data_IF_255375637168
#
_entry.id   IF_255375637168
#
_cell.length_a   1.000
_cell.length_b   1.000
_cell.length_c   1.000
_cell.angle_alpha   90.00
_cell.angle_beta   90.00
_cell.angle_gamma   90.00
#
_symmetry.space_group_name_H-M   'P 1'
#
loop_
_entity.id
_entity.type
_entity.pdbx_description
1 polymer ?
#
# COMPACT_ATOMS: atom_id res chain seq x y z
N UNK A 1 -17.62 -4.28 -1.81
CA UNK A 1 -17.61 -6.12 -1.47
C UNK A 1 -17.32 -6.39 -2.74
N UNK A 2 -18.52 -6.47 -3.94
CA UNK A 2 -18.14 -6.99 -5.39
C UNK A 2 -16.68 -5.90 -5.58
N UNK A 3 -16.52 -5.20 -5.10
CA UNK A 3 -15.17 -4.01 -5.98
C UNK A 3 -14.04 -4.30 -5.29
N UNK A 4 -14.12 -4.93 -3.52
CA UNK A 4 -12.55 -5.13 -3.35
C UNK A 4 -12.40 -6.48 -3.67
N UNK A 5 -13.23 -7.88 -4.03
CA UNK A 5 -13.11 -8.90 -4.59
C UNK A 5 -12.73 -8.63 -5.77
N UNK A 6 -13.13 -7.68 -6.97
CA UNK A 6 -12.74 -7.53 -8.25
C UNK A 6 -11.22 -6.73 -8.12
N UNK A 7 -10.79 -6.37 -7.43
CA UNK A 7 -9.88 -5.32 -7.14
C UNK A 7 -8.78 -6.92 -6.83
N UNK A 8 -8.98 -7.55 -6.04
CA UNK A 8 -7.79 -8.32 -5.47
C UNK A 8 -8.12 -9.71 -6.92
N UNK A 9 -8.87 -9.67 -7.67
CA UNK A 9 -8.80 -10.55 -8.82
C UNK A 9 -8.18 -10.32 -9.54
N UNK A 10 -8.14 -8.65 -9.70
CA UNK A 10 -7.64 -8.22 -11.03
C UNK A 10 -6.02 -8.26 -10.92
N UNK A 11 -5.69 -7.61 -9.81
CA UNK A 11 -4.33 -7.95 -9.18
C UNK A 11 -3.36 -8.67 -9.30
N UNK A 12 -4.05 -9.72 -8.40
CA UNK A 12 -3.94 -11.30 -8.85
C UNK A 12 -3.77 -12.20 -9.88
N UNK A 13 -4.66 -11.78 -10.94
CA UNK A 13 -4.30 -12.00 -12.41
C UNK A 13 -3.08 -11.54 -13.42
N UNK A 14 -3.31 -9.77 -12.70
CA UNK A 14 -1.56 -9.15 -13.31
C UNK A 14 -0.27 -9.71 -12.61
N UNK A 15 -0.34 -10.55 -11.82
CA UNK A 15 0.43 -11.36 -11.10
C UNK A 15 0.71 -12.37 -11.08
N UNK A 16 -0.32 -13.15 -11.77
CA UNK A 16 -0.73 -14.56 -12.61
C UNK A 16 0.58 -14.48 -14.16
N UNK A 17 -0.07 -13.21 -14.50
CA UNK A 17 0.74 -12.55 -16.30
C UNK A 17 1.89 -12.22 -16.18
N UNK A 18 2.31 -11.70 -15.03
CA UNK A 18 3.61 -10.91 -14.70
C UNK A 18 4.08 -11.03 -13.57
N UNK A 19 4.50 -11.58 -13.25
CA UNK A 19 5.13 -11.87 -11.30
C UNK A 19 5.86 -10.59 -11.07
N UNK A 20 6.30 -9.93 -11.85
CA UNK A 20 7.51 -8.94 -11.74
C UNK A 20 7.10 -7.68 -12.19
N UNK A 21 5.33 -7.54 -11.93
CA UNK A 21 5.01 -6.30 -12.02
C UNK A 21 4.98 -5.46 -11.19
N UNK A 22 5.58 -4.23 -10.69
CA UNK A 22 5.94 -3.82 -9.48
C UNK A 22 4.38 -2.82 -8.88
N UNK A 23 3.82 -2.75 -10.16
CA UNK A 23 2.11 -1.96 -9.75
C UNK A 23 1.60 -2.41 -9.51
N UNK A 24 1.46 -4.08 -9.62
CA UNK A 24 0.24 -4.86 -9.33
C UNK A 24 0.86 -4.92 -7.42
N UNK A 25 2.04 -5.74 -7.50
CA UNK A 25 2.45 -5.34 -6.32
C UNK A 25 2.10 -4.36 -5.23
N UNK A 26 1.99 -3.39 -5.98
CA UNK A 26 2.19 -1.75 -5.21
C UNK A 26 0.20 -1.82 -4.86
N UNK A 27 -0.49 -2.45 -6.35
CA UNK A 27 -2.21 -2.71 -5.58
C UNK A 27 -2.37 -3.33 -4.52
N UNK A 28 -1.78 -5.02 -4.47
CA UNK A 28 -1.94 -5.79 -3.70
C UNK A 28 -1.65 -4.80 -2.13
N UNK A 29 -0.61 -4.49 -2.09
CA UNK A 29 0.01 -4.05 -1.06
C UNK A 29 -1.15 -2.91 -0.12
N UNK A 30 -1.62 -2.21 -1.13
CA UNK A 30 -2.43 -0.88 -0.63
C UNK A 30 -3.71 -1.31 -0.33
N UNK A 31 -4.09 -2.57 -1.39
CA UNK A 31 -5.38 -3.58 -1.02
C UNK A 31 -5.48 -3.99 0.66
N UNK A 32 -4.36 -4.82 1.00
CA UNK A 32 -4.23 -5.92 2.26
C UNK A 32 -3.90 -4.63 3.28
N UNK A 33 -3.24 -3.38 3.26
CA UNK A 33 -3.23 -2.48 4.29
C UNK A 33 -4.68 -2.37 4.60
N UNK A 34 -5.86 -1.50 3.62
CA UNK A 34 -7.02 -0.96 3.75
C UNK A 34 -8.30 -2.14 4.35
N UNK A 35 -7.97 -3.20 3.79
CA UNK A 35 -8.60 -4.84 4.13
C UNK A 35 -7.95 -4.73 6.03
N UNK A 36 -6.85 -4.96 6.12
CA UNK A 36 -6.23 -5.01 7.28
C UNK A 36 -7.21 -3.90 8.54
N UNK A 37 -6.74 -2.35 8.26
CA UNK A 37 -7.36 -1.41 9.04
C UNK A 37 -9.10 -1.06 8.59
N UNK A 38 -9.78 -1.84 7.75
CA UNK A 38 -11.39 -1.58 7.71
C UNK A 38 -11.64 -2.26 9.59
N UNK A 39 -12.76 -0.65 9.88
CA UNK A 39 -13.57 -1.16 10.78
C UNK A 39 -14.34 -2.50 11.71
N UNK A 40 -13.93 -3.16 12.67
CA UNK A 40 -14.33 -4.60 12.55
C UNK A 40 -16.32 -4.56 12.30
N UNK A 41 -16.96 -3.30 12.43
CA UNK A 41 -18.70 -3.52 11.84
C UNK A 41 -18.74 -3.53 10.75
N UNK A 42 -17.72 -2.80 9.74
CA UNK A 42 -17.95 -2.70 8.40
C UNK A 42 -17.48 -4.08 7.71
N UNK A 43 -15.92 -4.74 8.17
CA UNK A 43 -16.48 -6.07 8.55
C UNK A 43 -17.22 -7.07 8.48
N UNK A 44 -18.01 -7.21 9.79
CA UNK A 44 -19.01 -7.66 9.93
C UNK A 44 -19.88 -7.82 8.93
N UNK A 45 -20.51 -6.30 8.72
CA UNK A 45 -21.41 -6.12 7.66
C UNK A 45 -21.04 -6.78 6.55
N UNK A 46 -19.77 -6.67 6.29
CA UNK A 46 -19.59 -7.40 4.68
C UNK A 46 -19.75 -8.89 4.49
N UNK A 47 -19.29 -9.46 6.04
CA UNK A 47 -19.68 -10.59 5.62
C UNK A 47 -20.62 -11.13 5.81
N UNK A 48 -21.82 -10.54 6.68
CA UNK A 48 -23.21 -10.81 6.36
C UNK A 48 -23.58 -10.73 5.45
N UNK A 49 -23.50 -9.54 4.58
CA UNK A 49 -24.14 -9.02 3.40
C UNK A 49 -23.68 -9.61 1.78
N UNK A 50 -22.31 -10.19 1.92
CA UNK A 50 -21.20 -10.25 0.90
C UNK A 50 -21.03 -11.26 0.97
N UNK A 51 -21.12 -12.54 2.04
CA UNK A 51 -20.25 -13.59 2.24
C UNK A 51 -18.96 -13.82 2.76
N UNK A 52 -18.16 -12.77 3.22
CA UNK A 52 -17.12 -12.32 3.40
C UNK A 52 -16.01 -11.35 3.02
N UNK A 53 -15.48 -10.99 3.36
CA UNK A 53 -13.86 -10.27 2.91
C UNK A 53 -12.79 -11.09 2.95
N UNK A 54 -12.01 -11.01 1.91
CA UNK A 54 -10.51 -11.51 1.82
C UNK A 54 -9.69 -11.27 2.85
N UNK A 55 -9.48 -12.36 3.69
CA UNK A 55 -8.55 -11.92 4.63
C UNK A 55 -7.12 -11.28 3.81
N UNK A 56 -6.26 -10.25 4.58
CA UNK A 56 -5.49 -9.25 4.55
C UNK A 56 -5.05 -8.51 5.87
N UNK A 57 -3.34 -8.84 6.06
CA UNK A 57 -2.89 -8.28 7.13
C UNK A 57 -1.87 -7.19 6.56
N UNK A 58 -1.50 -6.42 7.52
CA UNK A 58 -0.37 -5.25 7.14
C UNK A 58 1.04 -5.83 6.76
N UNK A 59 1.38 -7.41 7.69
CA UNK A 59 2.24 -7.91 6.96
C UNK A 59 2.39 -7.41 6.32
N UNK A 60 1.39 -8.81 5.39
CA UNK A 60 1.10 -8.79 3.75
C UNK A 60 1.36 -7.35 2.86
N UNK A 61 1.15 -6.34 3.32
CA UNK A 61 1.03 -4.93 2.58
C UNK A 61 2.02 -4.67 2.46
N UNK A 62 3.35 -4.91 3.58
CA UNK A 62 4.34 -4.70 4.05
C UNK A 62 5.34 -5.94 2.64
N UNK A 63 5.22 -7.17 2.92
CA UNK A 63 6.14 -7.91 1.63
C UNK A 63 5.78 -7.58 0.31
N UNK A 64 4.25 -7.48 -0.02
CA UNK A 64 3.81 -6.73 -1.42
C UNK A 64 4.58 -5.25 -2.01
N UNK A 65 4.84 -4.31 -0.98
CA UNK A 65 5.23 -3.02 -0.89
C UNK A 65 6.91 -3.19 -1.53
N UNK A 66 7.30 -4.43 -0.35
CA UNK A 66 9.17 -4.56 -0.34
C UNK A 66 9.44 -4.94 -1.73
N UNK A 67 8.67 -5.77 -2.47
CA UNK A 67 8.52 -6.54 -3.24
C UNK A 67 8.07 -5.68 -4.33
N UNK A 68 7.53 -4.76 -4.87
CA UNK A 68 7.24 -3.66 -6.18
C UNK A 68 8.33 -2.64 -5.81
N UNK A 69 9.17 -2.26 -4.40
CA UNK A 69 10.37 -1.62 -4.52
C UNK A 69 11.71 -2.72 -5.04
N UNK A 70 11.43 -3.61 -4.75
CA UNK A 70 13.03 -4.43 -4.87
C UNK A 70 12.33 -4.57 -6.95
N UNK A 71 11.54 -4.58 -7.28
CA UNK A 71 11.29 -4.17 -8.73
C UNK A 71 11.60 -3.22 -9.89
N UNK A 72 11.04 -1.97 -8.64
CA UNK A 72 11.36 -0.88 -9.08
C UNK A 72 11.50 -0.24 -7.80
N UNK A 73 13.20 0.49 -7.92
CA UNK A 73 13.60 0.97 -7.02
C UNK A 73 13.77 2.68 -6.91
N UNK A 74 12.83 2.75 -7.87
CA UNK A 74 12.98 4.16 -7.85
C UNK A 74 11.28 5.07 -7.95
N UNK A 75 10.65 3.83 -7.80
CA UNK A 75 9.07 3.76 -7.51
C UNK A 75 8.51 5.13 -6.41
N UNK A 76 8.47 5.72 -6.50
CA UNK A 76 8.06 7.15 -5.34
C UNK A 76 6.82 6.24 -4.72
N UNK A 77 5.52 5.99 -5.58
CA UNK A 77 4.86 5.47 -4.51
C UNK A 77 4.59 4.32 -4.08
N UNK A 78 5.88 3.46 -4.59
CA UNK A 78 5.87 2.13 -3.35
C UNK A 78 6.39 2.46 -1.91
N UNK A 79 7.29 3.25 -2.38
CA UNK A 79 8.29 4.22 -1.35
C UNK A 79 7.10 4.62 -0.23
N UNK A 80 6.78 5.69 -0.66
CA UNK A 80 5.58 6.37 0.04
C UNK A 80 4.32 5.47 0.58
N UNK A 81 3.56 4.64 0.12
CA UNK A 81 2.42 3.41 0.22
C UNK A 81 3.06 2.56 1.59
N UNK A 82 4.59 1.72 1.36
CA UNK A 82 5.15 1.50 2.68
C UNK A 82 5.11 2.36 3.64
N UNK A 83 5.65 3.39 3.82
CA UNK A 83 5.89 4.44 4.55
C UNK A 83 4.26 4.60 5.34
N UNK A 84 3.38 5.00 4.89
CA UNK A 84 2.06 5.01 5.10
C UNK A 84 1.62 2.95 5.91
N UNK A 85 2.20 2.51 5.58
CA UNK A 85 1.73 0.91 6.28
C UNK A 85 2.73 0.80 7.63
N UNK A 86 3.73 1.02 7.22
CA UNK A 86 4.39 1.20 8.61
C UNK A 86 3.92 2.28 9.64
N UNK A 87 3.46 3.56 9.29
CA UNK A 87 2.34 4.66 9.73
C UNK A 87 1.61 3.66 10.62
N UNK A 88 0.33 3.41 9.79
CA UNK A 88 -0.61 2.41 10.28
C UNK A 88 -0.77 1.12 11.36
N UNK A 89 0.90 0.65 11.21
CA UNK A 89 1.41 -0.42 12.15
C UNK A 89 1.74 0.58 13.33
N UNK A 90 1.73 1.82 13.50
CA UNK A 90 3.03 2.56 14.50
C UNK A 90 4.07 2.13 14.51
N UNK A 91 5.33 1.99 13.57
CA UNK A 91 6.28 1.64 13.06
C UNK A 91 6.85 3.30 12.75
N UNK A 92 6.32 4.03 13.27
CA UNK A 92 7.03 5.53 13.08
C UNK A 92 8.23 5.64 12.57
N UNK A 93 9.56 5.51 13.18
CA UNK A 93 10.47 5.04 12.89
C UNK A 93 10.61 4.97 11.73
N UNK A 94 10.47 3.63 10.79
CA UNK A 94 10.48 2.96 9.56
C UNK A 94 9.52 3.80 8.78
N UNK A 95 8.80 4.09 8.91
CA UNK A 95 7.65 5.28 8.14
C UNK A 95 8.16 6.61 7.64
N UNK A 96 9.44 6.68 8.56
CA UNK A 96 10.10 8.13 8.74
C UNK A 96 10.81 7.99 7.35
N UNK A 97 11.57 6.71 7.80
CA UNK A 97 12.78 6.34 6.58
C UNK A 97 12.67 6.27 5.08
N UNK A 98 11.07 5.86 5.11
CA UNK A 98 10.72 5.44 3.80
C UNK A 98 9.91 6.60 2.74
N UNK A 99 9.19 7.66 3.76
CA UNK A 99 8.95 9.00 3.36
C UNK A 99 9.67 10.11 2.88
N UNK A 100 11.19 9.82 3.71
CA UNK A 100 12.28 10.55 3.47
C UNK A 100 12.51 10.28 2.33
N UNK A 101 12.74 8.45 1.99
CA UNK A 101 13.57 8.16 0.67
C UNK A 101 12.28 8.12 -0.25
N UNK A 102 11.39 8.84 -0.24
CA UNK A 102 10.31 9.19 -1.43
C UNK A 102 10.52 10.69 -2.01
N UNK A 103 10.64 11.22 -0.24
CA UNK A 103 10.36 12.95 -1.19
C UNK A 103 11.48 13.53 -1.32
N UNK A 104 12.84 12.97 -1.05
CA UNK A 104 13.87 13.27 -1.57
C UNK A 104 14.39 12.91 -3.24
N UNK A 105 13.07 11.88 -3.47
CA UNK A 105 13.45 11.67 -5.17
C UNK A 105 12.95 13.07 -6.44
N UNK A 106 13.64 12.88 -7.78
CA UNK A 106 13.02 13.61 -8.27
C UNK A 106 12.06 13.13 -9.52
N UNK A 107 10.75 13.45 -9.37
CA UNK A 107 9.81 12.92 -10.19
C UNK A 107 10.32 12.79 -11.76
N UNK A 108 9.07 11.49 -11.96
CA UNK A 108 9.41 11.02 -13.29
C UNK A 108 8.21 10.91 -13.97
N UNK A 109 7.01 10.26 -13.28
CA UNK A 109 5.17 10.44 -13.13
C UNK A 109 4.87 11.51 -12.71
N UNK A 110 3.45 11.29 -13.72
CA UNK A 110 2.77 12.84 -13.41
C UNK A 110 2.22 13.14 -11.97
N UNK A 111 2.10 11.55 -11.28
CA UNK A 111 1.45 11.30 -9.76
C UNK A 111 2.52 11.52 -8.77
N UNK A 112 4.29 11.33 -9.14
CA UNK A 112 5.01 11.53 -8.41
C UNK A 112 4.97 12.89 -7.59
N UNK A 113 5.11 14.20 -8.28
CA UNK A 113 4.92 15.48 -7.16
C UNK A 113 3.61 14.96 -6.19
N UNK A 114 2.53 14.47 -6.64
CA UNK A 114 1.67 14.61 -5.25
C UNK A 114 2.00 13.16 -4.53
N UNK A 115 2.85 12.40 -4.69
CA UNK A 115 3.47 11.39 -3.15
C UNK A 115 4.52 12.01 -2.90
N UNK A 116 5.54 13.09 -3.19
CA UNK A 116 6.08 13.56 -1.96
C UNK A 116 5.69 14.63 -1.83
N UNK A 117 4.63 15.20 -1.69
CA UNK A 117 4.04 16.24 -1.16
C UNK A 117 3.45 15.24 0.08
N UNK A 118 2.76 14.10 0.08
CA UNK A 118 2.33 13.08 0.61
C UNK A 118 3.05 12.78 1.80
N UNK A 119 4.48 12.50 1.50
CA UNK A 119 5.89 11.68 2.14
C UNK A 119 6.04 12.77 3.16
N UNK A 120 6.07 14.19 2.63
CA UNK A 120 6.49 15.21 3.54
C UNK A 120 5.78 15.69 4.24
N UNK A 121 4.35 15.56 4.30
CA UNK A 121 2.91 15.53 5.52
C UNK A 121 3.36 14.47 6.34
N UNK A 122 3.37 12.88 5.75
CA UNK A 122 3.40 12.14 6.72
C UNK A 122 4.95 11.49 7.52
N UNK A 123 5.77 12.79 6.92
CA UNK A 123 7.13 13.09 7.63
C UNK A 123 6.96 13.27 9.31
N UNK A 124 6.37 14.69 8.84
CA UNK A 124 5.90 15.64 10.14
C UNK A 124 5.16 15.05 11.18
N UNK A 125 4.02 13.98 10.85
CA UNK A 125 3.50 13.56 11.49
C UNK A 125 3.98 12.19 12.05
N UNK A 126 4.72 11.69 11.73
CA UNK A 126 5.62 10.43 12.02
C UNK A 126 6.74 11.21 13.14
N UNK A 127 6.67 12.31 13.02
CA UNK A 127 8.02 13.09 13.75
C UNK A 127 7.84 13.22 15.44
N UNK A 128 6.35 14.01 15.45
CA UNK A 128 5.89 14.66 16.17
C UNK A 128 5.16 13.46 17.32
#
# INVERSE_FOLDING_TARGET
>A
VKLSREVKESGVKALELDPDNSKAHILMGVYYREIANLNWALKMFANTFFGGLPEGTNADAVRELTKAIELDPQSIRARFELGKTYEVMGRNQEAADEYNKAAERTPADHLDPKYIAESKVGLRRVGE
#
